data_IF_508203459403
#
_entry.id   IF_508203459403
#
_cell.length_a   1.000
_cell.length_b   1.000
_cell.length_c   1.000
_cell.angle_alpha   90.00
_cell.angle_beta   90.00
_cell.angle_gamma   90.00
#
_symmetry.space_group_name_H-M   'P 1'
#
loop_
_entity.id
_entity.type
_entity.pdbx_description
1 polymer ?
#
# COMPACT_ATOMS: atom_id res chain seq x y z
N UNK A 1 37.17 -23.17 -43.13
CA UNK A 1 37.16 -21.33 -43.48
C UNK A 1 35.44 -20.71 -43.91
N UNK A 2 35.25 -20.86 -44.94
CA UNK A 2 33.97 -20.34 -45.46
C UNK A 2 32.89 -21.17 -44.42
N UNK A 3 32.65 -22.39 -43.77
CA UNK A 3 31.63 -22.39 -43.01
C UNK A 3 31.51 -21.77 -41.70
N UNK A 4 33.12 -21.29 -40.96
CA UNK A 4 33.23 -21.06 -39.61
C UNK A 4 32.85 -19.46 -39.94
N UNK A 5 32.87 -19.20 -40.87
CA UNK A 5 32.55 -17.31 -41.26
C UNK A 5 30.89 -17.37 -40.83
N UNK A 6 30.65 -18.19 -41.35
CA UNK A 6 28.96 -17.99 -41.31
C UNK A 6 28.57 -18.20 -40.03
N UNK A 7 29.06 -19.20 -39.34
CA UNK A 7 28.54 -19.61 -38.03
C UNK A 7 29.08 -18.64 -36.85
N UNK A 8 30.01 -18.25 -37.29
CA UNK A 8 30.58 -16.63 -36.10
C UNK A 8 29.15 -15.73 -37.19
N UNK A 9 28.99 -15.36 -37.68
CA UNK A 9 28.51 -14.12 -38.26
C UNK A 9 26.93 -14.45 -37.36
N UNK A 10 26.25 -15.53 -37.71
CA UNK A 10 25.41 -16.10 -37.12
C UNK A 10 25.22 -15.83 -35.17
N UNK A 11 26.77 -16.38 -34.86
CA UNK A 11 26.61 -16.25 -33.35
C UNK A 11 26.91 -14.54 -33.11
N UNK A 12 27.19 -14.03 -34.03
CA UNK A 12 27.17 -12.22 -33.38
C UNK A 12 25.79 -11.59 -33.68
N UNK A 13 24.90 -12.27 -34.53
CA UNK A 13 23.42 -11.86 -34.59
C UNK A 13 22.99 -11.87 -33.81
N UNK A 14 22.98 -13.51 -32.92
CA UNK A 14 22.08 -13.96 -32.08
C UNK A 14 22.50 -13.08 -30.79
N UNK A 15 23.84 -12.68 -30.29
CA UNK A 15 25.03 -12.15 -29.17
C UNK A 15 24.31 -10.94 -29.19
N UNK A 16 24.03 -9.92 -30.06
CA UNK A 16 23.48 -8.57 -30.75
C UNK A 16 21.82 -8.65 -29.91
N UNK A 17 21.02 -9.92 -30.62
CA UNK A 17 19.37 -9.79 -30.15
C UNK A 17 19.44 -10.01 -28.88
N UNK A 18 20.29 -11.26 -27.80
CA UNK A 18 20.17 -11.51 -26.37
C UNK A 18 20.29 -9.96 -25.60
N UNK A 19 21.44 -9.38 -26.54
CA UNK A 19 22.03 -7.98 -25.21
C UNK A 19 20.72 -6.77 -25.53
N UNK A 20 19.45 -6.92 -26.95
CA UNK A 20 19.11 -5.91 -27.00
C UNK A 20 17.32 -6.38 -26.36
N UNK A 21 17.55 -7.52 -25.99
CA UNK A 21 16.34 -7.82 -25.02
C UNK A 21 16.78 -8.00 -23.97
N UNK A 22 18.14 -8.33 -23.15
CA UNK A 22 18.34 -7.92 -21.60
C UNK A 22 18.10 -6.63 -21.37
N UNK A 23 18.67 -5.62 -22.36
CA UNK A 23 18.77 -4.07 -22.17
C UNK A 23 17.52 -3.98 -21.74
N UNK A 24 15.90 -4.19 -22.44
CA UNK A 24 14.97 -4.10 -22.42
C UNK A 24 14.34 -4.40 -21.54
N UNK A 25 14.40 -5.75 -21.10
CA UNK A 25 14.34 -6.48 -20.16
C UNK A 25 14.59 -5.66 -18.44
N UNK A 26 15.73 -5.28 -18.12
CA UNK A 26 16.90 -4.74 -17.63
C UNK A 26 15.79 -3.49 -17.03
N UNK A 27 15.20 -2.61 -18.02
CA UNK A 27 14.37 -0.99 -18.27
C UNK A 27 13.50 -1.58 -17.14
N UNK A 28 12.64 -2.63 -17.70
CA UNK A 28 11.49 -2.87 -17.18
C UNK A 28 11.48 -3.48 -16.04
N UNK A 29 12.42 -4.35 -15.32
CA UNK A 29 12.49 -4.71 -14.24
C UNK A 29 12.99 -3.42 -13.69
N UNK A 30 13.60 -2.79 -13.66
CA UNK A 30 14.14 -1.49 -13.01
C UNK A 30 13.25 -0.27 -12.69
N UNK A 31 12.19 0.18 -13.55
CA UNK A 31 11.18 0.34 -13.01
C UNK A 31 10.19 -0.04 -12.53
N UNK A 32 9.96 -1.33 -12.22
CA UNK A 32 8.53 -2.05 -11.66
C UNK A 32 9.90 -2.20 -10.15
N UNK A 33 11.32 -2.00 -10.03
CA UNK A 33 11.45 -2.13 -8.55
C UNK A 33 12.00 -0.99 -7.90
N UNK A 34 12.08 0.11 -8.70
CA UNK A 34 11.14 1.85 -8.09
C UNK A 34 10.05 1.80 -7.72
N UNK A 35 8.97 1.14 -8.36
CA UNK A 35 7.55 1.28 -8.20
C UNK A 35 7.67 0.56 -7.06
N UNK A 36 7.91 -0.32 -6.61
CA UNK A 36 7.95 -0.99 -5.71
C UNK A 36 8.32 -0.72 -4.29
N UNK A 37 9.96 -0.39 -4.59
CA UNK A 37 10.65 0.60 -3.21
C UNK A 37 9.78 1.64 -3.13
N UNK A 38 9.44 2.46 -3.70
CA UNK A 38 7.85 3.59 -3.23
C UNK A 38 6.91 2.88 -2.59
N UNK A 39 6.26 1.76 -3.02
CA UNK A 39 5.01 1.08 -1.79
C UNK A 39 5.68 0.83 -0.92
N UNK A 40 6.57 -0.08 -0.77
CA UNK A 40 7.33 -0.31 0.70
C UNK A 40 7.74 0.94 1.57
N UNK A 41 8.17 2.01 0.84
CA UNK A 41 8.74 3.30 2.07
C UNK A 41 7.30 3.63 2.19
N UNK A 42 6.21 4.44 1.59
CA UNK A 42 5.14 4.70 2.25
C UNK A 42 4.13 3.77 2.96
N UNK A 43 3.93 2.54 2.30
CA UNK A 43 2.63 1.69 2.63
C UNK A 43 3.17 0.75 4.30
N UNK A 44 4.27 0.06 4.03
CA UNK A 44 4.90 -0.64 4.43
C UNK A 44 5.17 -0.88 6.07
N UNK A 45 5.34 0.10 6.40
CA UNK A 45 5.35 0.69 7.54
C UNK A 45 4.23 1.07 8.56
N UNK A 46 3.46 1.76 7.22
CA UNK A 46 1.74 1.69 8.29
C UNK A 46 1.02 0.44 8.10
N UNK A 47 1.58 -0.75 7.49
CA UNK A 47 0.63 -1.73 7.35
C UNK A 47 1.04 -2.88 8.58
N UNK A 48 2.25 -2.91 8.92
CA UNK A 48 2.85 -3.91 9.67
C UNK A 48 2.98 -3.63 10.89
N UNK A 49 3.51 -2.35 11.16
CA UNK A 49 3.67 -1.74 12.13
C UNK A 49 2.82 -0.15 13.18
N UNK A 50 2.37 0.46 12.67
CA UNK A 50 1.99 2.22 12.90
C UNK A 50 0.31 1.07 13.45
N UNK A 51 -0.69 0.98 12.15
CA UNK A 51 -1.80 0.35 12.03
C UNK A 51 -2.17 -0.41 12.93
N UNK A 52 -1.38 -1.86 12.84
CA UNK A 52 -1.38 -2.79 14.06
C UNK A 52 -1.52 -2.19 15.42
N UNK A 53 -0.31 -1.66 16.05
CA UNK A 53 0.07 -1.52 17.05
C UNK A 53 -1.04 -0.16 17.83
N UNK A 54 -1.35 0.36 16.47
CA UNK A 54 -2.75 1.14 17.01
C UNK A 54 -4.19 1.04 17.30
N UNK A 55 -4.35 -0.17 16.51
CA UNK A 55 -5.66 -1.04 16.71
C UNK A 55 -5.50 -1.52 18.06
N UNK A 56 -4.11 -2.22 18.63
CA UNK A 56 -4.29 -2.88 19.82
C UNK A 56 -4.00 -1.69 20.92
N UNK A 57 -3.81 -0.72 20.89
CA UNK A 57 -4.05 0.43 21.45
C UNK A 57 -5.70 0.63 22.06
N UNK A 58 -6.64 0.65 20.65
CA UNK A 58 -7.53 0.81 21.28
C UNK A 58 -8.57 0.44 22.28
N UNK A 59 -9.09 1.11 23.44
CA UNK A 59 -9.64 0.30 24.60
C UNK A 59 -11.00 1.15 24.94
N UNK A 60 -11.99 -0.09 25.33
CA UNK A 60 -13.54 0.65 25.85
C UNK A 60 -13.21 0.95 26.84
N UNK A 61 -13.16 2.04 27.44
CA UNK A 61 -13.11 2.38 29.34
C UNK A 61 -14.67 3.07 29.55
N UNK A 62 -14.83 2.90 30.57
CA UNK A 62 -16.20 3.38 31.71
C UNK A 62 -16.57 4.94 31.00
N UNK A 63 -15.07 6.09 30.73
CA UNK A 63 -15.51 7.18 30.21
C UNK A 63 -15.50 7.06 28.86
N UNK A 64 -16.09 5.93 27.74
CA UNK A 64 -15.66 5.80 26.43
C UNK A 64 -14.29 5.50 25.96
N UNK A 65 -14.34 5.77 24.65
CA UNK A 65 -12.92 5.22 23.98
C UNK A 65 -11.96 5.66 24.03
N UNK A 66 -10.71 5.13 24.45
CA UNK A 66 -8.97 5.76 24.24
C UNK A 66 -8.12 5.11 23.68
N UNK A 67 -7.03 5.52 23.40
CA UNK A 67 -6.15 4.78 22.48
C UNK A 67 -6.35 5.27 21.36
N UNK A 68 -7.22 6.22 20.68
CA UNK A 68 -7.55 6.17 19.03
C UNK A 68 -6.54 7.40 18.40
N UNK A 69 -5.93 8.19 19.31
CA UNK A 69 -5.21 9.25 18.64
C UNK A 69 -3.65 8.81 17.83
N UNK A 70 -3.50 7.52 18.26
CA UNK A 70 -2.65 6.61 17.93
C UNK A 70 -2.98 5.99 16.47
N UNK A 71 -4.01 5.50 15.73
CA UNK A 71 -4.60 5.29 14.48
C UNK A 71 -5.00 6.75 13.75
N UNK A 72 -5.64 7.47 14.35
CA UNK A 72 -6.21 8.89 13.74
C UNK A 72 -4.68 9.86 13.54
N UNK A 73 -3.43 9.59 13.94
CA UNK A 73 -2.89 10.18 13.38
C UNK A 73 -1.46 9.29 12.37
N UNK A 74 -1.60 8.09 12.72
CA UNK A 74 -1.53 6.98 11.61
C UNK A 74 -1.59 7.29 10.40
N UNK A 75 -3.32 7.24 10.30
CA UNK A 75 -3.85 7.28 8.92
C UNK A 75 -3.63 8.71 8.35
N UNK A 76 -3.76 9.65 9.37
CA UNK A 76 -3.47 11.22 8.55
C UNK A 76 -1.56 11.36 7.77
N UNK A 77 -0.82 10.66 9.06
CA UNK A 77 0.48 10.57 8.16
C UNK A 77 0.44 9.75 6.98
N UNK A 78 -0.29 8.69 6.91
CA UNK A 78 -0.13 7.71 5.55
C UNK A 78 -0.57 8.46 4.61
N UNK A 79 -1.76 9.49 4.70
CA UNK A 79 -2.37 10.07 3.89
C UNK A 79 -0.85 11.37 2.91
N UNK A 80 -0.68 11.63 3.92
CA UNK A 80 0.63 12.68 4.06
C UNK A 80 1.61 11.82 3.28
N UNK A 81 2.03 10.98 3.20
CA UNK A 81 3.37 9.97 2.40
C UNK A 81 2.78 9.35 1.46
N UNK A 82 1.48 8.91 0.94
CA UNK A 82 0.96 9.11 0.12
C UNK A 82 0.53 9.69 -1.00
N UNK A 83 1.15 11.09 -0.33
CA UNK A 83 0.50 12.50 -1.75
C UNK A 83 1.74 12.24 -2.70
N UNK A 84 2.64 11.52 -3.36
CA UNK A 84 3.27 10.78 -4.58
C UNK A 84 2.39 10.35 -5.64
N UNK A 85 1.34 9.98 -4.98
CA UNK A 85 0.31 8.94 -5.93
C UNK A 85 -0.69 10.29 -6.02
N UNK A 86 -0.79 11.16 -5.81
CA UNK A 86 -1.84 12.12 -6.21
C UNK A 86 -1.18 12.19 -7.53
N UNK A 87 -0.11 12.98 -7.43
CA UNK A 87 0.53 13.51 -8.99
C UNK A 87 0.67 12.25 -10.09
N UNK A 88 0.89 10.83 -9.49
CA UNK A 88 1.14 10.03 -10.20
C UNK A 88 0.16 9.06 -11.00
N UNK A 89 -1.02 8.72 -9.98
CA UNK A 89 -2.26 8.38 -10.20
C UNK A 89 -3.51 8.76 -9.11
N UNK A 90 -3.79 10.06 -9.69
CA UNK A 90 -4.91 10.83 -8.83
C UNK A 90 -6.08 10.02 -8.64
N UNK A 91 -6.52 8.98 -9.13
CA UNK A 91 -7.57 8.24 -8.91
C UNK A 91 -7.33 7.04 -8.19
N UNK A 92 -6.00 6.25 -7.79
CA UNK A 92 -6.40 5.90 -6.85
C UNK A 92 -5.75 6.52 -5.20
N UNK A 93 -4.97 7.72 -5.72
CA UNK A 93 -5.00 8.44 -4.27
C UNK A 93 -6.33 9.08 -3.94
N UNK A 94 -7.09 9.39 -4.49
CA UNK A 94 -8.07 10.07 -4.14
C UNK A 94 -9.50 8.79 -3.22
N UNK A 95 -9.14 7.68 -3.88
CA UNK A 95 -10.33 6.52 -3.24
C UNK A 95 -9.19 6.10 -1.91
N UNK A 96 -7.60 5.75 -2.08
CA UNK A 96 -7.27 5.76 -0.98
C UNK A 96 -7.67 6.79 0.29
N UNK A 97 -7.45 8.03 0.01
CA UNK A 97 -7.95 9.00 0.73
C UNK A 97 -9.33 9.23 1.73
N UNK A 98 -10.37 8.71 0.69
CA UNK A 98 -11.62 8.38 1.12
C UNK A 98 -11.87 7.17 1.85
N UNK A 99 -11.10 6.27 1.72
CA UNK A 99 -11.21 5.29 2.79
C UNK A 99 -9.98 5.66 4.22
N UNK A 100 -9.23 5.89 4.14
CA UNK A 100 -8.49 6.65 5.29
C UNK A 100 -9.42 7.70 5.85
N UNK A 101 -9.99 8.68 5.28
CA UNK A 101 -11.04 9.58 6.16
C UNK A 101 -12.35 8.58 6.50
N UNK A 102 -12.94 7.65 6.07
CA UNK A 102 -14.12 7.17 6.33
C UNK A 102 -13.89 6.18 7.51
N UNK A 103 -12.64 5.75 7.96
CA UNK A 103 -12.14 5.27 9.08
C UNK A 103 -11.87 6.22 10.17
N UNK A 104 -11.10 7.25 9.84
CA UNK A 104 -10.83 8.52 10.88
C UNK A 104 -12.41 8.92 11.38
N UNK A 105 -13.17 9.30 10.47
CA UNK A 105 -14.46 9.01 10.95
C UNK A 105 -15.44 8.54 11.58
N UNK A 106 -14.93 7.12 11.16
CA UNK A 106 -15.77 6.68 12.21
C UNK A 106 -15.00 6.36 13.31
N UNK A 107 -13.69 6.16 13.73
CA UNK A 107 -13.65 6.01 14.94
C UNK A 107 -13.62 7.53 15.72
N UNK A 108 -13.68 8.88 15.16
CA UNK A 108 -14.07 10.02 15.87
C UNK A 108 -15.14 9.68 16.42
N UNK A 109 -16.48 9.64 15.68
CA UNK A 109 -17.92 9.23 15.68
C UNK A 109 -18.05 8.26 16.87
N UNK A 110 -17.48 7.23 17.30
CA UNK A 110 -16.92 6.31 18.70
C UNK A 110 -16.60 6.64 19.66
N UNK A 111 -15.07 7.84 19.44
CA UNK A 111 -15.09 8.20 20.67
C UNK A 111 -16.02 9.49 21.48
N UNK A 112 -16.82 10.04 21.04
CA UNK A 112 -17.87 10.87 21.20
C UNK A 112 -19.08 9.95 22.17
N UNK A 113 -18.60 8.69 22.27
CA UNK A 113 -20.03 7.91 22.74
C UNK A 113 -19.59 6.85 23.92
N UNK A 114 -19.97 6.21 24.59
CA UNK A 114 -19.80 5.30 25.93
C UNK A 114 -20.70 3.85 24.73
N UNK A 115 -19.83 2.93 24.95
CA UNK A 115 -20.26 1.80 24.13
C UNK A 115 -20.48 0.76 25.22
N UNK A 116 -21.49 -0.23 25.13
CA UNK A 116 -21.44 -1.45 25.33
C UNK A 116 -20.51 -2.53 25.07
N UNK A 117 -20.25 -3.40 25.78
CA UNK A 117 -19.72 -4.78 24.95
C UNK A 117 -19.77 -5.05 23.76
N UNK A 118 -21.28 -4.85 23.27
CA UNK A 118 -21.40 -5.48 22.23
C UNK A 118 -21.54 -4.65 20.81
N UNK A 119 -21.13 -3.46 21.02
CA UNK A 119 -21.16 -2.25 20.56
C UNK A 119 -19.88 -1.95 20.32
N UNK A 120 -18.91 -2.25 21.17
CA UNK A 120 -17.46 -1.98 20.91
C UNK A 120 -17.07 -3.58 20.55
N UNK A 121 -17.73 -4.06 20.55
CA UNK A 121 -17.09 -5.85 19.75
C UNK A 121 -17.54 -5.55 18.40
N UNK A 122 -18.64 -4.95 17.74
CA UNK A 122 -19.01 -4.63 16.56
C UNK A 122 -18.55 -3.25 15.81
N UNK A 123 -17.59 -2.34 16.47
CA UNK A 123 -17.18 -1.38 15.88
C UNK A 123 -15.85 -2.37 15.44
N UNK A 124 -15.30 -2.84 16.76
CA UNK A 124 -13.74 -3.54 16.72
C UNK A 124 -13.39 -4.02 15.20
N UNK A 125 -14.39 -4.74 14.78
CA UNK A 125 -14.86 -5.65 13.59
C UNK A 125 -15.04 -4.89 11.84
N UNK A 126 -15.70 -3.94 12.21
CA UNK A 126 -16.32 -2.94 11.49
C UNK A 126 -14.69 -2.14 11.21
N UNK A 127 -14.03 -1.75 12.28
CA UNK A 127 -12.33 -0.95 11.86
C UNK A 127 -11.54 -1.81 11.83
N UNK A 128 -11.80 -3.38 11.86
CA UNK A 128 -10.31 -4.61 10.90
C UNK A 128 -11.14 -4.63 9.45
N UNK A 129 -12.50 -4.27 9.60
CA UNK A 129 -13.05 -4.64 7.77
C UNK A 129 -12.59 -3.29 7.00
N UNK A 130 -12.42 -2.07 7.26
CA UNK A 130 -11.99 -0.70 6.94
C UNK A 130 -10.54 -1.03 6.67
N UNK A 131 -10.04 -1.51 7.57
CA UNK A 131 -8.17 -1.29 7.84
C UNK A 131 -8.05 -2.44 6.47
N UNK A 132 -8.66 -3.94 6.79
CA UNK A 132 -8.26 -4.62 5.55
C UNK A 132 -9.07 -4.13 4.16
N UNK A 133 -9.97 -3.34 4.08
CA UNK A 133 -10.29 -2.68 2.71
C UNK A 133 -9.66 -1.81 2.47
N UNK A 134 -8.53 -1.10 2.83
CA UNK A 134 -7.26 -0.23 2.98
C UNK A 134 -6.41 -0.74 2.51
N UNK A 135 -6.15 -1.79 2.92
CA UNK A 135 -4.64 -3.05 2.49
C UNK A 135 -5.02 -3.79 1.30
N UNK A 136 -6.47 -4.31 0.80
CA UNK A 136 -6.36 -4.89 -0.20
C UNK A 136 -6.34 -3.68 -1.11
N UNK A 137 -7.23 -2.32 -1.07
CA UNK A 137 -7.03 -1.41 -2.52
C UNK A 137 -5.01 -0.57 -2.58
N UNK A 138 -4.43 -1.04 -1.67
CA UNK A 138 -2.99 -0.84 -2.03
C UNK A 138 -2.48 -1.61 -2.26
N UNK A 139 -2.47 -3.26 -2.14
CA UNK A 139 -2.14 -4.48 -2.45
C UNK A 139 -2.88 -5.02 -3.68
N UNK A 140 -3.74 -4.44 -4.27
CA UNK A 140 -4.42 -4.76 -5.65
C UNK A 140 -3.82 -3.81 -6.44
N UNK A 141 -3.39 -2.51 -6.35
CA UNK A 141 -2.56 -1.72 -6.89
C UNK A 141 -1.11 -1.62 -7.16
N UNK A 142 -0.46 -2.61 -5.92
CA UNK A 142 0.86 -3.03 -6.02
C UNK A 142 1.01 -3.96 -7.16
N UNK A 143 -0.10 -5.10 -6.83
CA UNK A 143 0.31 -6.38 -7.61
C UNK A 143 -0.50 -6.08 -9.09
N UNK A 144 -0.89 -4.78 -9.65
CA UNK A 144 -1.05 -4.24 -10.85
C UNK A 144 -2.75 -4.56 -10.96
N UNK A 145 -3.26 -5.01 -10.52
CA UNK A 145 -4.89 -5.59 -10.07
C UNK A 145 -5.47 -4.17 -9.95
N UNK A 146 -6.55 -3.78 -10.87
CA UNK A 146 -7.19 -2.20 -10.96
C UNK A 146 -7.98 -1.71 -9.62
#
# INVERSE_FOLDING_TARGET
>A
MECDLIFSGLALLISLGVAICDYRINIKINKLNMEAEIYTKVFFKYFIEIIPQAQQNIKNTANGLTGTDMLENGLNDLRKEALFFYYHDEAFYKKLCSKLQSLEDKIIKANNGIMDEVKYHLFSEEVRKDIAGIYTLVMNKYEGLK
#
